data_IF_980170530869
#
_entry.id   IF_980170530869
#
_cell.length_a   1.000
_cell.length_b   1.000
_cell.length_c   1.000
_cell.angle_alpha   90.00
_cell.angle_beta   90.00
_cell.angle_gamma   90.00
#
_symmetry.space_group_name_H-M   'P 1'
#
loop_
_entity.id
_entity.type
_entity.pdbx_description
1 polymer ?
#
# COMPACT_ATOMS: atom_id res chain seq x y z
N UNK A 1 12.93 13.68 11.76
CA UNK A 1 12.00 13.33 11.28
C UNK A 1 10.78 14.03 11.38
N UNK A 2 9.70 14.37 10.14
CA UNK A 2 8.54 14.30 10.32
C UNK A 2 7.42 13.22 10.39
N UNK A 3 6.48 13.78 11.24
CA UNK A 3 5.16 13.15 11.20
C UNK A 3 4.34 13.70 10.53
N UNK A 4 3.59 12.68 9.68
CA UNK A 4 2.31 13.16 9.04
C UNK A 4 1.16 12.46 9.27
N UNK A 5 0.42 12.52 10.06
CA UNK A 5 -0.86 12.17 10.43
C UNK A 5 -1.91 11.89 8.74
N UNK A 6 -2.76 11.02 9.28
CA UNK A 6 -3.28 10.78 7.87
C UNK A 6 -4.40 11.53 7.91
N UNK A 7 -5.10 12.57 8.77
CA UNK A 7 -5.91 13.71 7.90
C UNK A 7 -5.24 14.40 7.25
N UNK A 8 -3.90 14.64 6.90
CA UNK A 8 -2.64 15.29 6.41
C UNK A 8 -2.92 14.86 4.68
N UNK A 9 -3.68 13.61 4.16
CA UNK A 9 -3.22 13.12 3.22
C UNK A 9 -4.36 12.60 2.35
N UNK A 10 -5.09 12.34 3.52
CA UNK A 10 -6.32 11.38 3.13
C UNK A 10 -7.73 11.76 1.97
N UNK A 11 -7.81 11.45 1.40
CA UNK A 11 -8.71 12.02 0.33
C UNK A 11 -7.93 13.33 -0.77
N UNK A 12 -7.22 13.34 -0.55
CA UNK A 12 -6.81 14.65 -0.96
C UNK A 12 -5.29 14.50 -1.88
N UNK A 13 -5.60 12.65 -2.06
CA UNK A 13 -4.37 12.44 -3.59
C UNK A 13 -5.22 12.07 -4.50
N UNK A 14 -5.15 12.36 -5.90
CA UNK A 14 -6.04 11.97 -6.91
C UNK A 14 -5.60 10.45 -7.05
N UNK A 15 -6.79 9.66 -7.42
CA UNK A 15 -6.77 8.58 -7.75
C UNK A 15 -5.78 7.67 -8.77
N UNK A 16 -5.89 8.72 -9.64
CA UNK A 16 -4.79 8.89 -11.15
C UNK A 16 -3.62 9.11 -10.96
N UNK A 17 -3.30 9.77 -9.61
CA UNK A 17 -2.10 10.07 -9.43
C UNK A 17 -1.31 8.09 -8.83
N UNK A 18 -2.03 7.80 -7.99
CA UNK A 18 -2.00 6.39 -7.60
C UNK A 18 -1.71 5.62 -8.32
N UNK A 19 -2.64 5.57 -9.50
CA UNK A 19 -2.34 4.06 -10.50
C UNK A 19 -1.18 4.91 -11.42
N UNK A 20 -0.29 6.14 -11.45
CA UNK A 20 0.45 6.46 -12.22
C UNK A 20 1.63 5.88 -11.55
N UNK A 21 1.36 6.23 -9.93
CA UNK A 21 2.52 5.77 -9.28
C UNK A 21 3.08 4.39 -9.07
N UNK A 22 2.04 3.67 -9.15
CA UNK A 22 2.11 2.12 -9.13
C UNK A 22 2.36 1.51 -10.23
N UNK A 23 1.97 2.10 -11.42
CA UNK A 23 2.52 1.58 -12.93
C UNK A 23 3.67 1.76 -12.89
N UNK A 24 4.34 3.19 -12.65
CA UNK A 24 6.12 3.40 -12.48
C UNK A 24 6.55 2.06 -11.69
N UNK A 25 6.39 1.69 -10.67
CA UNK A 25 6.62 1.19 -10.14
C UNK A 25 6.75 -0.33 -10.70
N UNK A 26 5.70 -1.12 -10.81
CA UNK A 26 5.59 -1.83 -11.67
C UNK A 26 6.59 -2.20 -12.93
N UNK A 27 6.68 -0.80 -13.45
CA UNK A 27 7.64 -0.89 -14.45
C UNK A 27 9.03 -0.97 -14.10
N UNK A 28 9.45 -0.28 -12.90
CA UNK A 28 10.72 0.11 -12.21
C UNK A 28 11.38 -1.67 -12.27
N UNK A 29 9.92 -2.05 -11.72
CA UNK A 29 10.46 -3.46 -11.25
C UNK A 29 10.56 -4.91 -11.97
N UNK A 30 9.76 -4.74 -13.30
CA UNK A 30 10.28 -4.78 -14.41
C UNK A 30 11.33 -4.86 -15.15
N UNK A 31 11.95 -3.29 -14.66
CA UNK A 31 13.46 -3.44 -15.81
C UNK A 31 14.87 -3.41 -14.47
N UNK A 32 14.41 -3.91 -13.36
CA UNK A 32 15.10 -4.63 -12.43
C UNK A 32 15.98 -3.36 -11.29
N UNK A 33 15.14 -2.13 -12.20
CA UNK A 33 15.57 -0.72 -11.27
C UNK A 33 14.69 -0.64 -9.80
N UNK A 34 14.22 -1.41 -9.36
CA UNK A 34 13.35 -1.86 -7.51
C UNK A 34 14.32 -2.54 -6.71
N UNK A 35 14.90 -2.40 -5.74
CA UNK A 35 15.33 -3.55 -4.82
C UNK A 35 14.28 -3.67 -3.31
N UNK A 36 13.47 -4.70 -3.76
CA UNK A 36 12.61 -5.17 -3.18
C UNK A 36 12.97 -6.94 -2.25
N UNK A 37 13.21 -6.46 -0.86
CA UNK A 37 13.37 -7.70 -0.27
C UNK A 37 12.41 -8.26 -0.04
N UNK A 38 12.58 -10.03 0.42
CA UNK A 38 11.78 -10.47 0.60
C UNK A 38 11.02 -10.08 2.15
N UNK A 39 9.39 -10.03 2.55
CA UNK A 39 8.92 -9.23 3.00
C UNK A 39 9.00 -9.83 4.90
N UNK A 40 9.35 -9.27 5.92
CA UNK A 40 9.30 -9.98 7.40
C UNK A 40 8.24 -10.39 7.51
N UNK A 41 7.92 -11.42 8.03
CA UNK A 41 6.45 -11.23 8.51
C UNK A 41 6.37 -12.55 9.95
N UNK A 42 5.55 -11.65 10.54
CA UNK A 42 5.54 -12.25 12.20
C UNK A 42 3.98 -13.12 11.95
N UNK A 43 4.27 -14.36 12.42
CA UNK A 43 2.77 -14.87 13.00
C UNK A 43 2.37 -14.92 14.16
N UNK A 44 0.85 -14.51 14.63
CA UNK A 44 0.86 -14.77 16.25
C UNK A 44 -0.59 -15.34 16.25
N UNK A 45 -0.18 -17.04 15.89
CA UNK A 45 -1.75 -17.56 16.04
C UNK A 45 -2.63 -17.58 17.08
N UNK A 46 -1.56 -17.33 18.47
CA UNK A 46 -2.79 -17.14 19.88
C UNK A 46 -3.50 -15.83 19.63
N UNK A 47 -2.80 -15.01 19.18
CA UNK A 47 -3.87 -13.61 18.84
C UNK A 47 -4.75 -13.75 17.69
N UNK A 48 -4.90 -14.62 16.35
CA UNK A 48 -5.13 -14.59 15.34
C UNK A 48 -4.98 -12.90 14.44
N UNK A 49 -3.56 -12.83 14.54
CA UNK A 49 -2.87 -11.98 14.23
C UNK A 49 -1.27 -12.00 13.48
N UNK A 50 -1.27 -11.15 12.59
CA UNK A 50 -0.22 -10.95 12.08
C UNK A 50 0.45 -9.43 11.99
N UNK A 51 2.06 -9.82 11.16
CA UNK A 51 2.68 -7.87 11.26
C UNK A 51 3.25 -8.54 9.86
N UNK A 52 3.28 -7.76 8.94
CA UNK A 52 4.46 -7.75 8.12
C UNK A 52 5.15 -6.33 7.51
N UNK A 53 6.39 -6.40 7.49
CA UNK A 53 7.34 -5.42 7.12
C UNK A 53 8.06 -5.27 5.83
N UNK A 54 7.50 -4.77 5.16
CA UNK A 54 8.30 -4.61 3.46
C UNK A 54 9.02 -3.43 3.46
N UNK A 55 9.94 -3.53 2.51
CA UNK A 55 10.86 -2.38 1.98
C UNK A 55 10.90 -2.26 0.47
N UNK A 56 11.25 -1.09 0.24
CA UNK A 56 11.48 -0.87 -1.00
C UNK A 56 12.30 0.65 -1.38
N UNK A 57 13.68 0.04 -2.22
CA UNK A 57 14.08 1.76 -3.22
C UNK A 57 14.20 1.36 -4.41
N UNK A 58 13.74 2.64 -5.07
CA UNK A 58 13.83 2.68 -6.41
C UNK A 58 15.35 3.50 -6.83
N UNK A 59 15.88 2.71 -7.73
CA UNK A 59 17.35 3.24 -8.62
C UNK A 59 16.96 4.61 -8.94
N UNK A 60 17.93 5.73 -8.05
CA UNK A 60 17.97 7.27 -8.20
C UNK A 60 16.75 7.65 -7.18
N UNK A 61 15.88 7.05 -6.83
CA UNK A 61 14.80 7.75 -5.81
C UNK A 61 15.49 8.21 -4.44
N UNK A 62 15.13 9.09 -4.14
CA UNK A 62 15.44 10.26 -3.06
C UNK A 62 15.31 9.12 -1.59
N UNK A 63 14.10 8.23 -1.25
CA UNK A 63 14.13 7.79 -0.18
C UNK A 63 13.41 6.11 0.00
N UNK A 64 14.56 5.44 0.75
CA UNK A 64 13.85 4.09 1.26
C UNK A 64 12.73 3.81 1.76
N UNK A 65 11.56 3.09 1.22
CA UNK A 65 10.41 2.93 2.01
C UNK A 65 10.24 2.06 2.77
N UNK A 66 9.77 2.24 3.97
CA UNK A 66 9.60 0.81 4.99
C UNK A 66 7.88 1.07 5.24
N UNK A 67 6.92 -0.52 5.15
CA UNK A 67 5.87 -0.15 5.88
C UNK A 67 5.85 -1.16 6.25
N UNK A 68 5.11 -1.09 7.91
CA UNK A 68 4.57 -1.60 8.44
C UNK A 68 2.88 -2.29 8.15
N UNK A 69 2.26 -3.51 8.47
CA UNK A 69 0.91 -3.80 8.42
C UNK A 69 0.51 -4.55 8.83
N UNK A 70 -0.54 -4.47 9.89
CA UNK A 70 -0.85 -5.36 11.03
C UNK A 70 -2.41 -6.01 10.55
N UNK A 71 -2.22 -6.95 10.82
CA UNK A 71 -3.47 -7.57 10.96
C UNK A 71 -4.06 -8.54 12.48
N UNK A 72 -4.98 -7.80 12.63
CA UNK A 72 -5.56 -8.42 13.88
C UNK A 72 -6.93 -8.49 14.15
N UNK A 73 -7.40 -9.91 13.52
CA UNK A 73 -8.98 -10.54 12.94
C UNK A 73 -9.66 -10.17 14.02
N UNK A 74 -9.12 -10.40 15.49
CA UNK A 74 -9.93 -10.34 17.17
C UNK A 74 -10.53 -8.94 16.86
N UNK A 75 -9.68 -7.93 16.50
CA UNK A 75 -10.00 -6.35 17.26
C UNK A 75 -11.75 -5.92 16.79
N UNK A 76 -12.62 -6.41 15.42
CA UNK A 76 -13.73 -6.28 15.23
C UNK A 76 -14.71 -6.99 16.74
N UNK A 77 -14.24 -7.88 17.60
CA UNK A 77 -14.94 -7.62 18.86
C UNK A 77 -14.59 -6.58 19.76
N UNK A 78 -13.45 -6.42 19.77
CA UNK A 78 -13.57 -4.69 20.68
C UNK A 78 -14.07 -3.43 19.71
N UNK A 79 -14.50 -3.38 18.53
CA UNK A 79 -14.72 -2.18 17.63
C UNK A 79 -13.68 -1.87 17.42
N UNK A 80 -12.58 -2.30 17.13
CA UNK A 80 -10.97 -1.72 16.49
C UNK A 80 -11.16 -2.17 15.46
N UNK A 81 -10.52 -1.73 14.16
CA UNK A 81 -9.79 -1.87 13.43
C UNK A 81 -9.32 -3.64 13.40
N UNK A 82 -9.12 -3.88 11.92
CA UNK A 82 -8.87 -5.56 11.53
C UNK A 82 -7.53 -5.30 11.42
N UNK A 83 -6.96 -3.85 10.48
CA UNK A 83 -6.00 -4.04 9.54
C UNK A 83 -5.29 -2.81 10.18
N UNK A 84 -3.99 -2.41 10.51
CA UNK A 84 -3.39 -0.80 10.47
C UNK A 84 -2.29 -0.64 10.16
N UNK A 85 -1.56 0.16 9.87
CA UNK A 85 -0.01 0.24 9.46
C UNK A 85 0.22 1.92 9.08
N UNK A 86 1.80 1.77 9.01
CA UNK A 86 2.50 2.88 8.43
C UNK A 86 3.34 3.04 7.81
N UNK A 87 4.13 3.92 7.12
CA UNK A 87 5.45 4.22 6.45
C UNK A 87 6.56 4.89 6.95
N UNK A 88 7.76 4.02 6.86
CA UNK A 88 8.88 4.93 7.28
C UNK A 88 9.75 4.96 6.09
N UNK A 89 9.93 6.51 5.95
CA UNK A 89 10.82 6.64 4.82
C UNK A 89 11.93 7.59 5.38
N UNK A 90 13.27 6.87 5.18
CA UNK A 90 14.30 6.89 4.82
C UNK A 90 14.96 7.95 3.64
N UNK A 91 15.89 8.71 4.18
CA UNK A 91 16.89 9.31 3.11
C UNK A 91 17.77 8.55 2.67
N UNK A 92 17.75 8.03 1.06
CA UNK A 92 18.52 6.79 0.43
C UNK A 92 20.10 6.97 0.58
N UNK A 93 20.74 8.56 0.73
CA UNK A 93 21.72 8.35 0.79
C UNK A 93 22.59 8.18 2.15
N UNK A 94 21.59 9.01 3.51
CA UNK A 94 22.32 8.95 4.76
C UNK A 94 21.54 8.09 5.00
N UNK A 95 20.59 6.93 5.30
CA UNK A 95 20.07 6.65 5.83
C UNK A 95 19.19 7.02 7.41
N UNK A 96 18.81 8.11 7.20
CA UNK A 96 18.24 9.26 8.24
C UNK A 96 16.58 9.01 8.40
N UNK A 97 15.98 8.78 9.21
CA UNK A 97 14.64 8.85 9.39
C UNK A 97 13.96 9.97 8.40
N UNK A 98 13.85 10.62 7.74
CA UNK A 98 13.13 11.39 7.09
C UNK A 98 11.39 11.80 7.53
N UNK A 99 10.35 11.12 7.12
CA UNK A 99 9.29 10.96 7.36
C UNK A 99 8.66 9.61 7.99
N UNK A 100 7.46 9.79 8.48
CA UNK A 100 6.67 8.82 9.33
C UNK A 100 5.28 9.03 8.81
N UNK A 101 4.49 8.31 7.90
CA UNK A 101 3.38 8.73 7.66
C UNK A 101 2.36 7.54 8.82
N UNK A 102 1.22 8.17 9.35
CA UNK A 102 0.30 7.60 9.91
C UNK A 102 -0.83 6.92 8.95
N UNK A 103 -0.99 5.92 8.69
CA UNK A 103 -2.01 5.66 7.17
C UNK A 103 -3.08 4.91 7.49
N UNK A 104 -2.74 4.10 8.54
CA UNK A 104 -3.70 3.72 9.31
C UNK A 104 -4.61 2.58 8.31
N UNK A 105 -3.55 1.79 7.30
CA UNK A 105 -4.18 1.00 6.21
C UNK A 105 -4.74 1.85 5.08
N UNK A 106 -4.91 2.89 4.78
CA UNK A 106 -5.96 3.72 3.76
C UNK A 106 -4.75 3.41 2.96
N UNK A 107 -3.38 3.35 2.96
CA UNK A 107 -2.21 3.73 1.52
C UNK A 107 -2.42 2.57 1.07
N UNK A 108 -2.20 1.16 2.15
CA UNK A 108 -2.04 -0.20 1.86
C UNK A 108 -3.89 -0.52 0.75
N UNK A 109 -4.75 0.20 1.38
CA UNK A 109 -6.20 0.20 0.15
C UNK A 109 -5.79 0.65 -1.09
N UNK A 110 -5.65 1.95 -0.94
CA UNK A 110 -5.53 2.89 -1.87
C UNK A 110 -4.75 2.82 -3.13
N UNK A 111 -3.54 2.00 -2.79
CA UNK A 111 -2.13 1.42 -3.47
C UNK A 111 -2.56 0.13 -4.40
N UNK A 112 -3.52 -0.67 -3.88
CA UNK A 112 -4.10 -2.39 -3.83
C UNK A 112 -5.12 -2.10 -4.86
N UNK A 113 -6.03 -1.00 -4.77
CA UNK A 113 -6.76 -0.56 -5.75
C UNK A 113 -6.47 0.09 -7.03
N UNK A 114 -4.92 0.79 -6.97
CA UNK A 114 -4.33 1.36 -7.54
C UNK A 114 -4.01 0.40 -8.85
N UNK A 115 -3.35 -0.82 -8.02
CA UNK A 115 -2.82 -1.85 -9.03
C UNK A 115 -3.50 -2.75 -10.02
N UNK A 116 -4.93 -2.82 -8.94
CA UNK A 116 -6.58 -3.54 -9.92
C UNK A 116 -6.25 -2.37 -11.03
N UNK A 117 -6.49 -0.92 -10.64
CA UNK A 117 -6.19 -0.54 -11.92
C UNK A 117 -5.57 -0.70 -13.13
N UNK A 118 -3.97 -0.65 -12.86
CA UNK A 118 -2.94 -1.11 -13.56
C UNK A 118 -3.26 -2.51 -14.19
N UNK A 119 -3.45 -3.18 -13.84
CA UNK A 119 -4.02 -4.73 -14.02
C UNK A 119 -5.03 -4.69 -15.07
N UNK A 120 -6.08 -4.08 -15.03
CA UNK A 120 -6.91 -3.88 -15.87
C UNK A 120 -6.61 -3.38 -17.25
N UNK A 121 -6.05 -2.23 -17.13
CA UNK A 121 -5.16 -1.57 -18.74
C UNK A 121 -5.03 -1.95 -19.49
N UNK A 122 -4.40 -3.01 -18.59
CA UNK A 122 -2.65 -4.12 -19.55
C UNK A 122 -3.27 -5.22 -19.91
N UNK A 123 -4.62 -6.06 -19.21
CA UNK A 123 -4.84 -7.74 -18.90
C UNK A 123 -6.32 -7.63 -19.18
N UNK A 124 -7.03 -6.74 -19.21
CA UNK A 124 -8.82 -6.84 -19.57
C UNK A 124 -8.87 -6.69 -21.14
N UNK A 125 -9.84 -7.66 -21.95
CA UNK A 125 -10.16 -7.35 -23.11
C UNK A 125 -10.46 -5.67 -23.55
N UNK A 126 -10.03 -5.66 -24.49
CA UNK A 126 -10.41 -4.29 -24.93
C UNK A 126 -11.52 -3.80 -25.38
N UNK A 127 -12.47 -4.47 -25.82
CA UNK A 127 -13.77 -4.60 -25.75
C UNK A 127 -14.92 -5.11 -24.64
N UNK A 128 -13.97 -5.35 -23.08
CA UNK A 128 -15.09 -5.28 -21.71
C UNK A 128 -15.76 -3.97 -21.61
N UNK A 129 -16.84 -3.94 -21.49
CA UNK A 129 -17.63 -2.81 -21.02
C UNK A 129 -18.09 -3.09 -19.78
N UNK A 130 -18.07 -4.59 -19.12
CA UNK A 130 -18.89 -4.45 -17.60
C UNK A 130 -17.23 -5.09 -17.23
N UNK A 131 -17.36 -5.33 -15.54
CA UNK A 131 -16.75 -5.48 -14.85
C UNK A 131 -17.87 -6.26 -13.41
N UNK A 132 -17.28 -7.07 -12.92
CA UNK A 132 -17.96 -8.11 -12.25
C UNK A 132 -17.26 -7.55 -10.71
N UNK A 133 -17.57 -6.85 -9.39
CA UNK A 133 -16.73 -7.17 -8.30
C UNK A 133 -17.83 -7.98 -7.07
N UNK A 134 -16.77 -8.92 -6.65
CA UNK A 134 -17.29 -9.32 -5.65
C UNK A 134 -16.26 -9.24 -4.21
N UNK A 135 -17.37 -9.26 -3.46
CA UNK A 135 -17.14 -8.54 -2.08
C UNK A 135 -17.46 -6.93 -2.00
N UNK A 136 -17.70 -6.34 -0.39
CA UNK A 136 -18.09 -5.39 0.17
C UNK A 136 -16.62 -4.99 1.17
N UNK A 137 -15.74 -5.19 0.74
CA UNK A 137 -14.50 -4.72 2.12
C UNK A 137 -13.96 -3.48 1.87
N UNK A 138 -12.81 -3.08 2.42
CA UNK A 138 -12.10 -2.13 2.41
C UNK A 138 -11.33 -1.65 0.86
N UNK A 139 -11.22 -2.86 0.69
CA UNK A 139 -10.53 -3.33 -0.50
C UNK A 139 -11.56 -2.77 -2.10
N UNK A 140 -13.06 -3.30 -1.74
CA UNK A 140 -13.61 -3.49 -3.16
C UNK A 140 -14.03 -2.11 -2.89
N UNK A 141 -14.32 -1.78 -2.17
CA UNK A 141 -15.04 -0.08 -1.78
C UNK A 141 -14.32 0.71 -2.67
N UNK A 142 -12.66 0.64 -2.38
CA UNK A 142 -11.77 1.31 -2.77
C UNK A 142 -11.85 1.36 -4.20
N UNK A 143 -12.38 -0.13 -4.73
CA UNK A 143 -11.94 -0.12 -6.68
C UNK A 143 -13.48 -0.01 -7.48
N UNK A 144 -14.63 0.15 -6.88
CA UNK A 144 -15.72 0.77 -7.10
C UNK A 144 -15.58 2.42 -7.41
N UNK A 145 -14.52 3.11 -7.22
CA UNK A 145 -14.19 4.36 -7.60
C UNK A 145 -13.00 4.58 -8.38
N UNK A 146 -12.87 3.45 -9.39
CA UNK A 146 -11.84 3.08 -10.74
C UNK A 146 -13.14 3.64 -11.99
#
# INVERSE_FOLDING_TARGET
MRVVPLEAFRDKIPFSVAIAAVERGFAALGRGEAELPDPMVLELPAQQAEVHVKGAHLAGGRHIALKVATGFYRNRARGLPSGDGMFLLLDADTGVPAVLLEEHGYLTDFRTAAAVAVTLKYLAPKDAREALLVGAGALEIGRAHV
#
